data_IF_699601778229
#
_entry.id   IF_699601778229
#
_cell.length_a   1.000
_cell.length_b   1.000
_cell.length_c   1.000
_cell.angle_alpha   90.00
_cell.angle_beta   90.00
_cell.angle_gamma   90.00
#
_symmetry.space_group_name_H-M   'P 1'
#
loop_
_entity.id
_entity.type
_entity.pdbx_description
1 polymer ?
#
# COMPACT_ATOMS: atom_id res chain seq x y z
N UNK A 1 -13.74 -4.80 4.27
CA UNK A 1 -13.66 -4.22 2.56
C UNK A 1 -14.64 -4.27 2.07
N UNK A 2 -14.87 -3.59 1.06
CA UNK A 2 -16.35 -3.31 0.04
C UNK A 2 -15.67 -3.53 -1.23
N UNK A 3 -16.67 -2.96 -2.09
CA UNK A 3 -16.33 -2.51 -3.64
C UNK A 3 -15.73 -1.00 -3.32
N UNK A 4 -14.58 -0.33 -3.77
CA UNK A 4 -14.49 0.88 -4.44
C UNK A 4 -14.61 1.07 -5.70
N UNK A 5 -15.12 2.63 -5.26
CA UNK A 5 -15.77 3.44 -6.61
C UNK A 5 -14.43 4.11 -7.28
N UNK A 6 -13.08 3.44 -7.10
CA UNK A 6 -12.09 3.60 -7.95
C UNK A 6 -11.22 2.49 -8.47
N UNK A 7 -11.31 1.64 -8.09
CA UNK A 7 -10.51 0.82 -8.24
C UNK A 7 -10.58 -0.85 -7.45
N UNK A 8 -11.39 -2.02 -7.87
CA UNK A 8 -11.27 -3.63 -6.77
C UNK A 8 -12.26 -3.18 -5.32
N UNK A 9 -11.23 -3.51 -4.34
CA UNK A 9 -11.55 -3.74 -3.19
C UNK A 9 -10.87 -2.33 -2.82
N UNK A 10 -11.57 -2.07 -1.99
CA UNK A 10 -11.02 -0.70 -1.32
C UNK A 10 -11.45 -1.24 0.80
N UNK A 11 -10.41 -0.55 1.08
CA UNK A 11 -10.62 -0.45 2.96
C UNK A 11 -11.40 0.80 3.12
N UNK A 12 -12.29 0.57 4.33
CA UNK A 12 -13.04 1.58 4.75
C UNK A 12 -12.48 1.75 6.33
N UNK A 13 -12.77 2.65 6.95
CA UNK A 13 -13.21 3.04 8.53
C UNK A 13 -14.31 2.31 9.02
N UNK A 14 -14.38 1.75 9.87
CA UNK A 14 -15.38 1.60 11.03
C UNK A 14 -15.83 2.40 11.99
N UNK A 15 -14.74 3.08 12.17
CA UNK A 15 -14.76 4.22 13.07
C UNK A 15 -14.46 5.41 12.88
N UNK A 16 -14.14 6.63 13.75
CA UNK A 16 -13.93 8.29 13.22
C UNK A 16 -12.48 7.47 13.68
N UNK A 17 -11.45 8.21 12.64
CA UNK A 17 -10.35 7.88 12.82
C UNK A 17 -9.38 9.72 12.76
N UNK A 18 -8.61 9.89 13.77
CA UNK A 18 -7.97 11.28 13.72
C UNK A 18 -6.98 11.85 12.66
N UNK A 19 -7.23 13.02 12.41
CA UNK A 19 -5.66 13.19 11.82
C UNK A 19 -4.07 13.20 12.73
N UNK A 20 -3.18 12.88 11.80
CA UNK A 20 -2.12 12.34 12.11
C UNK A 20 -1.62 11.02 12.95
N UNK A 21 -2.85 10.29 12.60
CA UNK A 21 -2.82 8.99 13.32
C UNK A 21 -1.78 8.05 12.31
N UNK A 22 -1.30 7.31 13.21
CA UNK A 22 -0.32 5.89 12.13
C UNK A 22 -1.12 4.96 12.46
N UNK A 23 -1.98 4.18 11.41
CA UNK A 23 -2.88 3.49 11.37
C UNK A 23 -2.52 1.82 11.06
N UNK A 24 -1.38 1.41 10.29
CA UNK A 24 -1.44 0.00 9.72
C UNK A 24 -0.01 0.58 9.01
N UNK A 25 0.78 -0.70 8.99
CA UNK A 25 2.16 -0.66 8.14
C UNK A 25 1.31 -1.51 6.65
N UNK A 26 2.39 -1.13 5.62
CA UNK A 26 1.70 -1.74 4.22
C UNK A 26 2.75 -3.28 4.27
N UNK A 27 2.26 -3.92 5.06
CA UNK A 27 3.20 -5.34 5.22
C UNK A 27 3.16 -6.21 4.17
N UNK A 28 4.04 -7.14 3.43
CA UNK A 28 4.09 -7.88 2.87
C UNK A 28 5.57 -8.57 2.65
N UNK A 29 6.33 -9.10 1.61
CA UNK A 29 7.70 -9.90 1.21
C UNK A 29 8.38 -8.80 0.91
N UNK A 30 9.89 -8.84 1.21
CA UNK A 30 10.48 -7.52 0.96
C UNK A 30 11.40 -8.20 -0.18
N UNK A 31 11.39 -7.86 -1.60
CA UNK A 31 11.66 -8.12 -2.45
C UNK A 31 13.31 -6.99 -2.94
N UNK A 32 14.14 -7.49 -3.70
CA UNK A 32 15.17 -6.47 -4.33
C UNK A 32 14.52 -5.97 -5.48
N UNK A 33 14.80 -4.85 -6.74
CA UNK A 33 13.85 -4.15 -7.26
C UNK A 33 14.74 -5.53 -8.61
N UNK A 34 15.12 -6.53 -8.75
CA UNK A 34 14.99 -7.44 -9.83
C UNK A 34 14.70 -8.38 -9.79
N UNK A 35 13.84 -8.41 -7.92
CA UNK A 35 13.51 -10.15 -7.53
C UNK A 35 11.92 -9.53 -8.15
N UNK A 36 11.85 -8.47 -7.75
CA UNK A 36 10.01 -7.92 -7.76
C UNK A 36 10.19 -7.76 -9.70
N UNK A 37 11.07 -7.43 -10.34
CA UNK A 37 10.80 -7.28 -12.11
C UNK A 37 10.66 -8.63 -12.36
N UNK A 38 11.56 -10.11 -12.35
CA UNK A 38 12.00 -10.51 -12.17
C UNK A 38 10.47 -11.71 -12.15
N UNK A 39 9.41 -11.57 -11.49
CA UNK A 39 8.53 -12.06 -10.90
C UNK A 39 7.01 -11.18 -11.50
N UNK A 40 6.94 -9.85 -11.43
CA UNK A 40 6.02 -9.13 -12.43
C UNK A 40 7.06 -8.46 -13.45
N UNK A 41 7.15 -9.25 -14.53
CA UNK A 41 8.07 -8.61 -15.74
C UNK A 41 7.04 -7.69 -16.32
N UNK A 42 7.21 -6.51 -17.03
CA UNK A 42 6.58 -5.12 -17.51
C UNK A 42 6.04 -6.24 -19.09
N UNK A 43 4.91 -6.67 -18.83
CA UNK A 43 4.31 -7.37 -19.51
C UNK A 43 2.98 -6.64 -19.65
N UNK A 44 2.01 -6.05 -21.31
CA UNK A 44 1.18 -5.38 -21.15
C UNK A 44 -0.10 -6.11 -20.14
N UNK A 45 -0.11 -6.74 -19.47
CA UNK A 45 -1.52 -7.23 -19.07
C UNK A 45 -1.37 -7.51 -17.53
N UNK A 46 -0.47 -7.22 -16.63
CA UNK A 46 -0.40 -7.01 -15.23
C UNK A 46 -0.52 -5.80 -14.67
N UNK A 47 -1.68 -5.40 -14.53
CA UNK A 47 -1.77 -3.90 -14.01
C UNK A 47 -2.48 -3.76 -12.41
N UNK A 48 -2.14 -4.76 -12.06
CA UNK A 48 -2.53 -4.72 -10.69
C UNK A 48 -1.84 -5.35 -9.66
N UNK A 49 -0.09 -4.83 -9.76
CA UNK A 49 0.50 -5.10 -8.57
C UNK A 49 0.71 -4.60 -7.34
N UNK A 50 0.54 -5.35 -6.00
CA UNK A 50 0.77 -4.81 -5.11
C UNK A 50 2.34 -4.28 -4.21
N UNK A 51 2.90 -3.93 -5.39
CA UNK A 51 4.11 -3.22 -5.33
C UNK A 51 4.50 -2.25 -4.47
N UNK A 52 5.43 -1.62 -3.36
CA UNK A 52 5.47 -0.45 -2.80
C UNK A 52 7.48 -0.15 -2.37
N UNK A 53 8.33 0.33 -3.01
CA UNK A 53 9.45 0.49 -2.72
C UNK A 53 9.83 1.49 -1.37
N UNK A 54 10.45 1.01 -0.63
CA UNK A 54 10.83 1.82 0.61
C UNK A 54 11.98 2.65 0.16
N UNK A 55 12.81 2.09 -0.53
CA UNK A 55 14.09 2.32 -0.95
C UNK A 55 14.41 1.71 -2.83
N UNK A 56 16.38 2.53 -2.94
CA UNK A 56 16.46 1.78 -3.98
C UNK A 56 16.94 0.63 -4.28
N UNK A 57 17.04 -0.40 -2.83
CA UNK A 57 16.97 -1.59 -2.56
C UNK A 57 16.22 -2.96 -2.45
N UNK A 58 15.24 -1.92 -1.82
CA UNK A 58 13.80 -2.75 -1.61
C UNK A 58 12.70 -2.32 -1.50
N UNK A 59 11.98 -3.75 -2.33
CA UNK A 59 10.44 -3.19 -2.29
C UNK A 59 9.44 -4.20 -1.86
N UNK A 60 8.64 -3.80 -1.19
CA UNK A 60 7.87 -4.90 -0.10
C UNK A 60 6.21 -5.10 -1.64
N UNK A 61 6.24 -5.97 -1.62
CA UNK A 61 5.16 -6.77 -1.95
C UNK A 61 4.12 -7.58 -1.40
N UNK A 62 2.97 -7.25 -1.45
CA UNK A 62 1.52 -7.11 -0.54
C UNK A 62 0.72 -8.12 -1.13
N UNK A 63 1.18 -9.13 -2.50
CA UNK A 63 0.09 -9.89 -2.64
C UNK A 63 1.07 -11.26 -1.64
N UNK A 64 2.11 -11.25 -1.47
CA UNK A 64 2.54 -12.58 -0.63
C UNK A 64 2.57 -12.25 1.15
N UNK A 65 2.29 -12.28 1.89
CA UNK A 65 2.03 -12.46 3.10
C UNK A 65 1.58 -11.08 3.74
N UNK A 66 1.35 -10.38 2.86
CA UNK A 66 0.64 -8.84 2.93
C UNK A 66 -0.71 -8.77 4.13
N UNK A 67 -1.14 -7.50 4.16
CA UNK A 67 -2.47 -7.58 5.07
C UNK A 67 -3.37 -6.44 4.60
N UNK A 68 -4.20 -5.96 5.34
CA UNK A 68 -5.17 -5.00 5.21
C UNK A 68 -5.15 -3.75 4.18
N UNK A 69 -3.83 -3.00 4.18
CA UNK A 69 -2.90 -2.07 3.80
C UNK A 69 -3.02 -2.39 1.82
N UNK A 70 -3.32 -3.49 1.48
CA UNK A 70 -3.21 -3.88 0.41
C UNK A 70 -3.77 -3.22 -0.75
N UNK A 71 -5.57 -2.87 0.13
CA UNK A 71 -6.83 -2.49 -0.42
C UNK A 71 -6.66 -1.25 -0.27
N UNK A 72 -5.83 -0.43 0.35
CA UNK A 72 -5.63 1.15 0.36
C UNK A 72 -5.70 1.54 -0.95
N UNK A 73 -6.29 2.22 -1.72
CA UNK A 73 -5.98 2.72 -3.22
C UNK A 73 -5.52 3.67 -3.59
N UNK A 74 -4.78 4.58 -4.28
CA UNK A 74 -4.29 5.70 -4.83
C UNK A 74 -5.55 6.69 -5.31
N UNK A 75 -5.05 7.94 -4.15
CA UNK A 75 -5.97 8.81 -4.75
C UNK A 75 -4.85 10.23 -5.09
N UNK A 76 -5.38 11.01 -6.55
CA UNK A 76 -4.58 12.81 -5.98
C UNK A 76 -5.27 13.51 -4.99
N UNK A 77 -6.47 13.26 -4.42
CA UNK A 77 -6.41 14.04 -3.37
C UNK A 77 -6.80 12.69 -1.81
N UNK A 78 -6.06 12.62 -1.56
CA UNK A 78 -5.97 11.42 -0.45
C UNK A 78 -6.37 11.82 0.88
N UNK A 79 -6.53 10.84 1.68
CA UNK A 79 -6.86 11.15 3.07
C UNK A 79 -5.77 10.75 3.92
N UNK A 80 -5.01 9.80 3.57
CA UNK A 80 -3.93 9.44 4.16
C UNK A 80 -2.64 9.40 3.46
N UNK A 81 -1.60 8.97 4.30
CA UNK A 81 -0.17 9.12 3.22
C UNK A 81 0.80 7.66 3.58
N UNK A 82 1.85 7.54 2.74
CA UNK A 82 2.33 6.53 3.46
C UNK A 82 3.94 7.13 4.12
N UNK A 83 4.52 7.05 5.36
CA UNK A 83 5.33 7.15 5.62
C UNK A 83 6.39 6.06 5.93
N UNK A 84 7.63 6.34 5.68
CA UNK A 84 8.72 5.62 5.88
C UNK A 84 9.18 5.56 6.72
N UNK A 85 9.64 5.04 7.84
CA UNK A 85 10.10 5.07 9.19
C UNK A 85 10.66 3.84 9.53
N UNK A 86 12.21 3.48 9.88
CA UNK A 86 12.62 2.23 10.60
C UNK A 86 12.54 1.22 9.14
N UNK A 87 12.90 1.86 8.10
CA UNK A 87 12.75 1.17 6.63
C UNK A 87 11.57 0.02 7.11
N UNK A 88 10.64 0.87 7.57
CA UNK A 88 9.20 0.11 7.25
C UNK A 88 8.10 1.51 6.55
N UNK A 89 6.98 0.97 6.06
CA UNK A 89 6.02 1.76 5.23
C UNK A 89 4.66 1.53 6.59
N UNK A 90 4.39 2.83 6.85
CA UNK A 90 3.20 3.46 7.62
C UNK A 90 2.29 3.85 7.39
N UNK A 91 0.73 3.74 7.27
CA UNK A 91 -0.05 4.55 6.72
C UNK A 91 -0.30 5.77 8.05
N UNK A 92 -0.22 6.76 7.35
CA UNK A 92 -0.97 7.69 8.65
C UNK A 92 -1.91 8.57 7.73
N UNK A 93 -2.99 8.99 8.88
CA UNK A 93 -3.59 9.90 8.46
C UNK A 93 -3.81 11.57 8.39
N UNK A 94 -3.94 12.03 7.28
CA UNK A 94 -3.43 13.25 6.63
C UNK A 94 -4.86 14.28 7.57
N UNK A 95 -5.88 13.84 7.81
CA UNK A 95 -7.29 14.48 8.36
C UNK A 95 -8.00 13.77 9.03
N UNK A 96 -9.33 14.23 9.58
CA UNK A 96 -10.01 12.99 10.29
C UNK A 96 -10.88 12.40 8.90
N UNK A 97 -11.15 10.99 9.41
CA UNK A 97 -11.70 9.94 8.50
C UNK A 97 -13.17 9.51 9.44
#
# INVERSE_FOLDING_TARGET
>A
MRPSPMQGLGAFAIYPIPEGMRMIEYAGERLTPEQADLRYPDVDDVHHTMLFAIDESVVVDASVDGNAARFINHSCNPNCDAVIDGGRIWIETLRDI
#
